data_IF_406419623953
#
_entry.id   IF_406419623953
#
_cell.length_a   1.000
_cell.length_b   1.000
_cell.length_c   1.000
_cell.angle_alpha   90.00
_cell.angle_beta   90.00
_cell.angle_gamma   90.00
#
_symmetry.space_group_name_H-M   'P 1'
#
loop_
_entity.id
_entity.type
_entity.pdbx_description
1 polymer ?
#
# COMPACT_ATOMS: atom_id res chain seq x y z
N UNK A 1 102.72 66.48 -6.76
CA UNK A 1 101.90 66.86 -6.40
C UNK A 1 100.80 66.39 -8.19
N UNK A 2 100.94 66.84 -9.54
CA UNK A 2 100.36 66.35 -10.65
C UNK A 2 99.89 64.86 -10.81
N UNK A 3 101.33 63.77 -9.78
CA UNK A 3 100.65 62.37 -9.81
C UNK A 3 99.73 62.33 -9.43
N UNK A 4 99.86 62.16 -8.15
CA UNK A 4 98.63 61.70 -7.20
C UNK A 4 97.10 62.52 -7.23
N UNK A 5 97.57 63.63 -8.30
CA UNK A 5 96.06 64.31 -8.60
C UNK A 5 95.21 63.21 -9.89
N UNK A 6 96.51 62.67 -10.62
CA UNK A 6 95.85 61.79 -11.87
C UNK A 6 95.70 60.53 -11.57
N UNK A 7 96.20 59.76 -10.35
CA UNK A 7 95.55 58.91 -9.73
C UNK A 7 94.51 58.65 -8.79
N UNK A 8 94.00 59.97 -8.40
CA UNK A 8 92.52 60.11 -7.49
C UNK A 8 91.82 60.45 -8.57
N UNK A 9 91.75 60.94 -9.93
CA UNK A 9 91.09 60.95 -11.03
C UNK A 9 90.66 60.09 -11.69
N UNK A 10 91.26 58.57 -11.65
CA UNK A 10 91.05 57.34 -12.21
C UNK A 10 90.51 56.55 -11.18
N UNK A 11 90.81 56.95 -9.72
CA UNK A 11 89.95 56.34 -8.92
C UNK A 11 88.70 56.41 -8.84
N UNK A 12 88.41 57.65 -9.14
CA UNK A 12 86.59 58.23 -8.97
C UNK A 12 86.58 57.77 -10.64
N UNK A 13 86.62 57.82 -11.99
CA UNK A 13 85.97 57.36 -12.58
C UNK A 13 86.37 55.76 -12.81
N UNK A 14 86.85 54.85 -12.25
CA UNK A 14 86.71 53.85 -12.21
C UNK A 14 85.91 53.61 -11.23
N UNK A 15 85.82 53.82 -9.85
CA UNK A 15 84.31 54.04 -9.09
C UNK A 15 82.85 54.34 -9.42
N UNK A 16 82.96 55.51 -10.76
CA UNK A 16 81.87 55.57 -11.29
C UNK A 16 81.68 54.47 -12.26
N UNK A 17 82.30 54.06 -13.25
CA UNK A 17 82.24 52.64 -13.70
C UNK A 17 81.52 51.45 -13.15
N UNK A 18 82.24 51.40 -11.85
CA UNK A 18 81.81 49.85 -11.07
C UNK A 18 80.21 50.32 -10.43
N UNK A 19 80.05 51.64 -9.97
CA UNK A 19 78.51 51.58 -9.77
C UNK A 19 77.50 52.29 -11.18
N UNK A 20 77.94 52.39 -12.42
CA UNK A 20 77.20 52.54 -13.50
C UNK A 20 76.52 50.92 -13.62
N UNK A 21 77.58 50.15 -13.62
CA UNK A 21 77.69 48.50 -14.05
C UNK A 21 76.78 47.61 -12.98
N UNK A 22 76.45 48.22 -11.23
CA UNK A 22 76.26 47.35 -10.26
C UNK A 22 74.38 47.95 -10.67
N UNK A 23 74.31 49.30 -11.06
CA UNK A 23 73.21 49.75 -11.45
C UNK A 23 71.98 49.00 -12.82
N UNK A 24 72.51 48.72 -13.40
CA UNK A 24 72.12 48.14 -14.90
C UNK A 24 72.57 46.45 -14.39
N UNK A 25 72.77 46.09 -13.16
CA UNK A 25 72.73 44.72 -13.14
C UNK A 25 71.44 44.71 -12.40
N UNK A 26 71.22 45.67 -11.47
CA UNK A 26 69.82 45.89 -10.94
C UNK A 26 68.69 45.96 -11.07
N UNK A 27 68.90 46.58 -12.36
CA UNK A 27 68.02 47.07 -13.21
C UNK A 27 67.46 45.82 -13.97
N UNK A 28 68.17 44.89 -14.56
CA UNK A 28 68.00 43.75 -14.78
C UNK A 28 67.40 42.61 -14.55
N UNK A 29 67.69 42.56 -13.10
CA UNK A 29 67.15 41.96 -12.31
C UNK A 29 65.71 42.01 -11.59
N UNK A 30 65.59 43.54 -11.48
CA UNK A 30 64.33 43.62 -11.34
C UNK A 30 63.17 43.42 -12.21
N UNK A 31 63.76 43.94 -13.73
CA UNK A 31 62.79 43.57 -14.75
C UNK A 31 62.36 42.27 -15.00
N UNK A 32 63.45 41.11 -14.65
CA UNK A 32 63.21 39.66 -14.72
C UNK A 32 62.24 39.41 -13.54
N UNK A 33 62.12 39.83 -12.38
CA UNK A 33 61.36 39.75 -11.19
C UNK A 33 60.00 40.00 -11.36
N UNK A 34 59.85 41.19 -12.00
CA UNK A 34 58.73 41.80 -12.75
C UNK A 34 57.60 40.82 -13.77
N UNK A 35 58.92 40.94 -14.22
CA UNK A 35 58.34 39.45 -15.47
C UNK A 35 57.98 37.90 -14.93
N UNK A 36 58.70 37.77 -13.96
CA UNK A 36 58.02 36.36 -13.37
C UNK A 36 57.23 36.75 -12.38
N UNK A 37 57.07 37.70 -11.68
CA UNK A 37 55.69 38.32 -11.09
C UNK A 37 54.73 38.22 -11.89
N UNK A 38 54.57 39.02 -12.83
CA UNK A 38 53.48 39.14 -13.67
C UNK A 38 52.62 37.38 -14.19
N UNK A 39 54.05 36.69 -14.91
CA UNK A 39 53.47 35.17 -14.79
C UNK A 39 53.23 34.32 -14.35
N UNK A 40 53.41 34.56 -12.59
CA UNK A 40 53.29 34.00 -11.26
C UNK A 40 51.71 34.55 -11.04
N UNK A 41 51.49 35.93 -11.18
CA UNK A 41 50.16 36.43 -11.19
C UNK A 41 48.81 35.51 -11.90
N UNK A 42 50.12 35.83 -13.14
CA UNK A 42 48.29 35.23 -14.66
C UNK A 42 47.89 33.50 -13.81
N UNK A 43 48.82 32.82 -13.55
CA UNK A 43 49.00 31.60 -13.23
C UNK A 43 48.04 31.62 -12.16
N UNK A 44 48.18 31.93 -10.97
CA UNK A 44 47.49 32.15 -9.60
C UNK A 44 45.80 32.70 -10.05
N UNK A 45 45.66 33.67 -10.86
CA UNK A 45 44.38 34.14 -11.69
C UNK A 45 43.65 33.14 -11.89
N UNK A 46 44.60 31.78 -13.16
CA UNK A 46 43.72 30.63 -13.58
C UNK A 46 43.21 29.78 -12.45
N UNK A 47 44.09 29.29 -11.38
CA UNK A 47 44.11 28.52 -10.71
C UNK A 47 43.19 28.65 -9.77
N UNK A 48 42.69 30.20 -9.39
CA UNK A 48 41.55 31.37 -8.61
C UNK A 48 40.28 30.64 -9.59
N UNK A 49 40.47 31.10 -10.66
CA UNK A 49 38.87 31.51 -11.63
C UNK A 49 38.72 29.72 -11.62
N UNK A 50 39.44 28.79 -11.60
CA UNK A 50 39.15 27.44 -11.78
C UNK A 50 38.22 26.97 -10.20
N UNK A 51 39.22 27.47 -8.82
CA UNK A 51 38.20 26.89 -7.90
C UNK A 51 36.96 27.51 -7.97
N UNK A 52 36.70 29.10 -8.11
CA UNK A 52 35.46 29.28 -8.45
C UNK A 52 34.63 29.10 -9.02
N UNK A 53 34.90 28.27 -9.89
CA UNK A 53 34.28 27.53 -10.77
C UNK A 53 33.73 25.95 -10.29
N UNK A 54 34.66 25.45 -9.71
CA UNK A 54 34.47 24.44 -9.18
C UNK A 54 33.55 24.40 -8.13
N UNK A 55 33.45 25.49 -7.00
CA UNK A 55 32.82 26.19 -5.92
C UNK A 55 31.25 26.20 -6.61
N UNK A 56 31.31 26.96 -7.36
CA UNK A 56 30.43 27.06 -8.05
C UNK A 56 29.15 25.72 -8.59
N UNK A 57 30.42 25.00 -8.96
CA UNK A 57 29.24 23.37 -9.16
C UNK A 57 29.29 22.69 -7.95
N UNK A 58 29.83 22.60 -7.00
CA UNK A 58 29.51 22.30 -6.08
C UNK A 58 28.53 22.77 -5.28
N UNK A 59 27.71 24.08 -4.97
CA UNK A 59 26.87 24.54 -4.57
C UNK A 59 25.67 24.21 -5.18
N UNK A 60 25.67 24.06 -6.77
CA UNK A 60 24.82 23.89 -7.74
C UNK A 60 24.56 22.05 -7.30
N UNK A 61 25.11 21.22 -7.25
CA UNK A 61 24.95 19.81 -6.42
C UNK A 61 24.49 20.10 -5.30
N UNK A 62 25.03 20.52 -4.66
CA UNK A 62 24.17 20.47 -3.15
C UNK A 62 22.82 21.04 -2.91
N UNK A 63 22.35 22.10 -3.98
CA UNK A 63 21.24 22.55 -4.28
C UNK A 63 20.17 21.36 -5.14
N UNK A 64 20.73 20.47 -5.53
CA UNK A 64 19.82 19.47 -5.87
C UNK A 64 20.30 18.23 -4.95
N UNK A 65 20.81 18.13 -4.32
CA UNK A 65 21.35 17.05 -3.05
C UNK A 65 19.82 17.18 -2.42
N UNK A 66 19.27 18.48 -1.87
CA UNK A 66 18.45 18.84 -1.14
C UNK A 66 16.97 18.20 -1.36
N UNK A 67 16.21 18.56 -2.58
CA UNK A 67 15.05 17.89 -3.12
C UNK A 67 15.32 16.55 -3.65
N UNK A 68 16.69 16.11 -3.77
CA UNK A 68 16.65 15.00 -4.38
C UNK A 68 16.23 14.18 -3.00
N UNK A 69 16.97 14.27 -1.57
CA UNK A 69 17.00 13.62 -0.40
C UNK A 69 15.71 13.58 0.32
N UNK A 70 14.86 14.87 0.16
CA UNK A 70 13.55 14.67 -0.01
C UNK A 70 12.60 14.07 -0.45
N UNK A 71 12.64 13.72 -2.24
CA UNK A 71 12.02 12.94 -2.73
C UNK A 71 12.21 11.42 -2.59
N UNK A 72 13.53 11.38 -2.09
CA UNK A 72 13.62 9.80 -1.75
C UNK A 72 13.34 9.58 -0.33
N UNK A 73 12.51 10.74 1.09
CA UNK A 73 11.80 10.46 2.07
C UNK A 73 10.55 10.40 1.94
N UNK A 74 10.25 10.88 0.77
CA UNK A 74 8.73 10.66 0.74
C UNK A 74 8.62 10.00 -0.43
N UNK A 75 9.31 9.10 -0.91
CA UNK A 75 8.67 7.75 -1.71
C UNK A 75 9.30 6.72 -0.85
N UNK A 76 10.03 7.14 0.39
CA UNK A 76 10.48 6.07 1.16
C UNK A 76 8.90 5.84 2.53
N UNK A 77 8.67 7.04 2.47
CA UNK A 77 7.11 7.12 3.33
C UNK A 77 5.90 6.33 2.57
N UNK A 78 6.09 6.70 1.05
CA UNK A 78 5.07 6.34 0.67
C UNK A 78 5.09 4.26 0.24
N UNK A 79 6.08 4.10 0.10
CA UNK A 79 6.66 2.30 0.40
C UNK A 79 5.80 1.81 0.94
N UNK A 80 6.06 2.17 2.20
CA UNK A 80 5.75 1.93 3.59
C UNK A 80 4.29 1.94 3.68
N UNK A 81 3.75 3.09 3.28
CA UNK A 81 2.24 3.40 3.27
C UNK A 81 1.52 2.26 2.70
N UNK A 82 2.02 2.31 1.13
CA UNK A 82 1.33 1.12 0.40
C UNK A 82 1.45 -0.29 1.30
N UNK A 83 2.54 -0.02 1.71
CA UNK A 83 3.11 -1.90 1.88
C UNK A 83 1.65 -2.20 3.10
N UNK A 84 1.97 -0.94 3.76
CA UNK A 84 0.86 -1.05 5.55
C UNK A 84 -0.66 -1.25 4.66
N UNK A 85 -1.35 -0.34 3.59
CA UNK A 85 -2.03 -0.53 2.99
C UNK A 85 -2.39 -1.74 2.16
N UNK A 86 -1.35 -2.63 1.95
CA UNK A 86 -1.22 -3.99 1.18
C UNK A 86 -2.05 -4.85 1.84
N UNK A 87 -0.58 -5.03 3.36
CA UNK A 87 -0.94 -6.43 4.23
C UNK A 87 -2.48 -5.89 4.97
N UNK A 88 -3.15 -4.93 4.70
CA UNK A 88 -4.48 -4.84 5.39
C UNK A 88 -5.40 -4.99 4.40
N UNK A 89 -5.50 -4.84 3.51
CA UNK A 89 -6.07 -5.45 2.13
C UNK A 89 -5.86 -6.88 2.09
N UNK A 90 -4.62 -7.69 2.03
CA UNK A 90 -4.48 -9.05 2.31
C UNK A 90 -5.23 -9.40 3.79
N UNK A 91 -5.28 -9.02 4.80
CA UNK A 91 -5.76 -9.61 6.05
C UNK A 91 -7.25 -9.52 5.71
N UNK A 92 -8.37 -8.84 5.11
CA UNK A 92 -9.40 -8.03 5.08
C UNK A 92 -9.92 -8.63 4.39
N UNK A 93 -8.98 -9.27 2.90
CA UNK A 93 -9.74 -10.75 1.96
C UNK A 93 -9.96 -11.98 2.92
N UNK A 94 -8.21 -12.08 3.47
CA UNK A 94 -8.45 -13.38 4.20
C UNK A 94 -9.60 -13.63 5.25
N UNK A 95 -10.06 -12.81 5.93
CA UNK A 95 -11.26 -12.89 7.06
C UNK A 95 -12.55 -12.45 5.99
N UNK A 96 -12.92 -11.79 4.66
CA UNK A 96 -14.02 -12.40 3.84
C UNK A 96 -14.28 -13.77 3.47
N UNK A 97 -12.68 -14.18 2.65
CA UNK A 97 -12.71 -15.48 2.70
C UNK A 97 -13.36 -16.60 3.55
N UNK A 98 -12.72 -16.72 5.13
CA UNK A 98 -13.25 -17.24 6.16
C UNK A 98 -15.24 -16.69 6.03
N UNK A 99 -15.40 -16.15 6.36
CA UNK A 99 -16.56 -15.30 6.79
C UNK A 99 -17.68 -16.55 5.55
N UNK A 100 -16.84 -16.36 4.27
CA UNK A 100 -17.79 -16.66 3.03
C UNK A 100 -18.31 -18.30 2.87
N UNK A 101 -16.72 -19.22 3.85
CA UNK A 101 -16.89 -20.26 4.00
C UNK A 101 -17.63 -21.07 5.16
N UNK A 102 -17.89 -20.50 5.99
CA UNK A 102 -18.69 -20.32 6.54
C UNK A 102 -20.59 -19.96 6.72
N UNK A 103 -20.84 -18.87 6.32
CA UNK A 103 -21.97 -18.61 5.26
C UNK A 103 -21.97 -19.83 4.47
N UNK A 104 -21.13 -19.98 3.69
CA UNK A 104 -21.73 -21.42 2.53
C UNK A 104 -22.15 -22.74 3.28
N UNK A 105 -21.30 -23.01 4.49
CA UNK A 105 -21.46 -24.19 5.07
C UNK A 105 -23.12 -24.26 6.16
N UNK A 106 -23.24 -22.69 6.31
CA UNK A 106 -24.19 -22.33 7.41
C UNK A 106 -25.53 -22.46 5.92
N UNK A 107 -25.71 -22.36 5.09
CA UNK A 107 -26.33 -22.50 3.61
C UNK A 107 -26.38 -23.66 3.40
N UNK A 108 -25.89 -24.60 3.38
CA UNK A 108 -25.67 -26.25 2.75
C UNK A 108 -26.72 -26.55 4.40
N UNK A 109 -26.26 -26.51 5.48
CA UNK A 109 -27.20 -27.27 6.60
C UNK A 109 -28.15 -26.68 6.90
N UNK A 110 -29.12 -25.21 6.61
CA UNK A 110 -29.86 -24.88 6.54
C UNK A 110 -31.62 -25.76 5.30
N UNK A 111 -30.31 -25.56 3.97
CA UNK A 111 -30.91 -26.30 2.85
C UNK A 111 -31.38 -27.97 3.25
N UNK A 112 -30.25 -28.45 4.09
CA UNK A 112 -30.41 -30.32 4.58
C UNK A 112 -31.63 -29.87 5.92
N UNK A 113 -31.61 -29.37 6.24
CA UNK A 113 -32.56 -28.91 7.56
C UNK A 113 -34.27 -28.88 6.83
N UNK A 114 -34.12 -27.83 5.89
CA UNK A 114 -35.50 -28.03 5.22
C UNK A 114 -35.82 -28.90 4.01
N UNK A 115 -35.04 -29.79 3.85
CA UNK A 115 -35.26 -30.97 2.91
C UNK A 115 -35.68 -31.86 4.16
N UNK A 116 -35.41 -32.44 4.73
CA UNK A 116 -35.54 -33.09 6.04
C UNK A 116 -36.58 -32.86 6.49
N UNK A 117 -37.18 -31.40 6.74
CA UNK A 117 -38.32 -31.08 7.54
C UNK A 117 -39.61 -31.47 6.77
N UNK A 118 -39.30 -30.91 5.45
CA UNK A 118 -40.52 -30.79 4.67
C UNK A 118 -40.41 -32.71 3.91
N UNK A 119 -39.75 -33.44 4.01
CA UNK A 119 -39.58 -34.99 3.78
C UNK A 119 -40.12 -35.56 5.03
N UNK A 120 -40.28 -35.30 6.41
CA UNK A 120 -40.70 -35.75 7.40
C UNK A 120 -42.18 -34.85 7.53
N UNK A 121 -42.80 -33.79 7.49
CA UNK A 121 -44.21 -32.91 7.34
C UNK A 121 -44.53 -34.07 5.66
N UNK A 122 -44.15 -34.15 4.99
CA UNK A 122 -44.82 -35.16 3.75
C UNK A 122 -45.37 -36.80 4.53
N UNK A 123 -44.24 -37.50 5.38
CA UNK A 123 -44.95 -38.56 5.90
C UNK A 123 -45.34 -38.47 7.22
N UNK A 124 -45.46 -37.55 8.00
CA UNK A 124 -46.80 -36.94 8.89
C UNK A 124 -47.93 -37.22 8.22
N UNK A 125 -48.04 -36.78 7.47
CA UNK A 125 -49.45 -36.14 6.47
C UNK A 125 -49.71 -37.42 6.11
N UNK A 126 -49.12 -38.24 5.52
CA UNK A 126 -49.33 -39.62 4.94
C UNK A 126 -50.13 -40.55 6.40
N UNK A 127 -49.00 -40.78 7.30
CA UNK A 127 -49.54 -41.63 8.11
C UNK A 127 -50.66 -40.74 8.64
N UNK A 128 -50.89 -39.39 9.26
CA UNK A 128 -52.44 -38.46 9.29
C UNK A 128 -53.40 -39.35 8.88
N UNK A 129 -53.32 -39.07 7.09
CA UNK A 129 -54.31 -39.31 6.48
C UNK A 129 -54.78 -40.78 6.60
N UNK A 130 -54.20 -41.75 6.73
CA UNK A 130 -54.38 -43.44 6.40
C UNK A 130 -55.20 -43.56 7.95
N UNK A 131 -54.73 -42.83 9.28
CA UNK A 131 -54.86 -43.44 10.46
C UNK A 131 -56.77 -42.31 10.43
N UNK A 132 -56.86 -41.49 9.61
CA UNK A 132 -58.04 -40.74 9.33
C UNK A 132 -58.99 -41.46 8.91
N UNK A 133 -58.41 -42.26 7.47
CA UNK A 133 -59.61 -43.61 6.95
C UNK A 133 -59.54 -44.54 7.69
N UNK A 134 -58.41 -45.09 8.69
CA UNK A 134 -58.89 -45.93 8.97
C UNK A 134 -60.02 -45.92 10.29
N UNK A 135 -59.47 -44.44 10.89
CA UNK A 135 -60.65 -44.62 11.98
C UNK A 135 -61.78 -44.37 11.53
N UNK A 136 -62.07 -43.54 10.18
CA UNK A 136 -63.24 -43.03 9.55
C UNK A 136 -63.97 -44.88 9.30
N UNK A 137 -63.55 -45.69 8.64
CA UNK A 137 -63.91 -47.02 8.63
C UNK A 137 -64.45 -47.87 10.14
N UNK A 138 -63.35 -47.67 11.41
CA UNK A 138 -63.80 -48.19 12.55
C UNK A 138 -64.83 -47.86 12.88
N UNK A 139 -65.39 -46.26 13.04
CA UNK A 139 -66.86 -45.43 13.15
C UNK A 139 -67.71 -45.79 12.26
N UNK A 140 -67.81 -46.33 11.06
CA UNK A 140 -68.81 -46.70 10.24
C UNK A 140 -69.08 -48.10 10.79
N UNK A 141 -67.99 -49.07 10.89
CA UNK A 141 -68.31 -50.64 11.54
C UNK A 141 -69.21 -50.37 12.51
N UNK A 142 -68.98 -49.62 13.48
CA UNK A 142 -69.32 -49.67 14.62
C UNK A 142 -71.26 -49.01 14.86
N UNK A 143 -71.03 -47.87 13.94
CA UNK A 143 -72.24 -47.37 13.64
C UNK A 143 -73.41 -48.35 13.05
N UNK A 144 -72.53 -48.99 12.34
CA UNK A 144 -73.58 -50.09 11.17
C UNK A 144 -74.11 -51.35 12.51
N UNK A 145 -73.16 -51.89 13.61
CA UNK A 145 -73.54 -52.53 14.86
C UNK A 145 -74.36 -52.06 15.52
N UNK A 146 -74.25 -50.94 15.89
CA UNK A 146 -75.29 -50.14 16.80
C UNK A 146 -76.42 -50.13 16.34
N UNK A 147 -76.98 -49.91 14.52
CA UNK A 147 -78.38 -49.82 13.82
C UNK A 147 -78.76 -50.85 14.28
N UNK A 148 -78.41 -52.32 14.39
CA UNK A 148 -78.36 -53.55 14.35
C UNK A 148 -79.58 -53.66 16.16
N UNK A 149 -79.28 -53.09 16.70
CA UNK A 149 -79.74 -53.07 18.22
C UNK A 149 -80.60 -51.59 18.51
N UNK A 150 -80.84 -50.78 17.14
CA UNK A 150 -81.88 -49.92 17.30
C UNK A 150 -82.86 -50.10 17.22
N UNK A 151 -84.22 -50.08 17.41
CA UNK A 151 -85.48 -50.20 16.93
C UNK A 151 -85.87 -48.88 15.96
N UNK A 152 -86.51 -49.83 14.93
CA UNK A 152 -86.34 -49.03 13.63
C UNK A 152 -88.21 -48.78 13.66
N UNK A 153 -88.72 -49.10 15.00
CA UNK A 153 -90.32 -47.94 14.73
C UNK A 153 -90.25 -46.91 15.07
N UNK A 154 -89.21 -46.77 15.69
CA UNK A 154 -89.08 -45.00 16.38
C UNK A 154 -88.66 -44.20 15.40
N UNK A 155 -89.10 -43.14 14.59
CA UNK A 155 -88.36 -42.48 14.09
C UNK A 155 -87.01 -41.52 14.20
N UNK A 156 -86.72 -41.67 14.99
CA UNK A 156 -84.88 -41.12 15.69
C UNK A 156 -84.23 -42.39 15.80
N UNK A 157 -84.20 -43.41 15.51
CA UNK A 157 -83.89 -44.53 15.39
C UNK A 157 -83.86 -44.64 13.53
N UNK A 158 -84.57 -44.97 12.99
CA UNK A 158 -84.60 -44.73 11.41
C UNK A 158 -83.62 -43.22 10.96
N UNK A 159 -83.92 -42.47 11.48
CA UNK A 159 -83.13 -40.71 11.83
C UNK A 159 -81.33 -41.31 11.70
N UNK A 160 -81.05 -41.78 12.64
CA UNK A 160 -79.71 -42.10 13.42
C UNK A 160 -78.87 -43.21 12.52
N UNK A 161 -79.36 -44.01 11.49
CA UNK A 161 -79.21 -45.30 10.83
C UNK A 161 -79.30 -44.63 9.36
N UNK A 162 -79.92 -43.26 8.94
CA UNK A 162 -79.59 -43.15 7.70
C UNK A 162 -80.24 -44.01 6.74
N UNK A 163 -81.72 -44.71 7.54
CA UNK A 163 -82.80 -45.31 6.85
C UNK A 163 -83.49 -44.19 6.32
N UNK A 164 -83.65 -43.51 4.81
CA UNK A 164 -84.79 -42.74 4.46
C UNK A 164 -85.91 -43.45 4.38
N UNK A 165 -87.25 -42.97 4.73
CA UNK A 165 -88.74 -43.75 5.24
C UNK A 165 -88.54 -44.37 4.14
N UNK A 166 -89.00 -45.61 4.57
CA UNK A 166 -89.87 -46.44 3.51
C UNK A 166 -91.37 -46.36 3.81
N UNK A 167 -91.66 -45.34 2.56
CA UNK A 167 -92.98 -45.29 2.67
C UNK A 167 -94.15 -46.19 2.88
N UNK A 168 -94.67 -46.66 3.93
CA UNK A 168 -96.46 -47.10 3.53
C UNK A 168 -96.17 -48.47 4.31
#
# INVERSE_FOLDING_TARGET
MMRAVSAVVLLCISALVVLAFQSIRQQLEIQTLQVRIAKATKQVRKEEDAIIQAKLKIQDINGLLSPVNSKKAELTKKKQDMSNAWALSLKNLQECLAEKTEADSTMHTAIDNLQNSKAKQGSDKLEADEEIKGLKKQILDRDKKLCEFVDMKVAEGRKLCGVAEAIK
#
